data_IF_189490692100
#
_entry.id   IF_189490692100
#
_cell.length_a   1.000
_cell.length_b   1.000
_cell.length_c   1.000
_cell.angle_alpha   90.00
_cell.angle_beta   90.00
_cell.angle_gamma   90.00
#
_symmetry.space_group_name_H-M   'P 1'
#
loop_
_entity.id
_entity.type
_entity.pdbx_description
1 polymer ?
#
# COMPACT_ATOMS: atom_id res chain seq x y z
N UNK A 1 -19.25 3.36 -9.43
CA UNK A 1 -18.19 3.21 -8.91
C UNK A 1 -17.32 4.63 -10.02
N UNK A 2 -16.71 5.87 -9.72
CA UNK A 2 -15.61 5.90 -10.07
C UNK A 2 -14.90 5.59 -10.78
N UNK A 3 -14.72 5.14 -12.13
CA UNK A 3 -14.05 4.38 -12.61
C UNK A 3 -12.86 4.92 -13.08
N UNK A 4 -12.76 6.58 -13.31
CA UNK A 4 -11.32 7.16 -13.60
C UNK A 4 -10.77 6.89 -12.57
N UNK A 5 -11.25 7.27 -11.52
CA UNK A 5 -10.80 7.04 -9.76
C UNK A 5 -9.48 5.70 -9.86
N UNK A 6 -10.65 4.27 -9.98
CA UNK A 6 -10.11 3.57 -10.10
C UNK A 6 -8.87 3.10 -11.03
N UNK A 7 -9.11 3.77 -12.12
CA UNK A 7 -8.20 3.35 -13.32
C UNK A 7 -6.63 4.05 -12.79
N UNK A 8 -6.56 5.64 -12.35
CA UNK A 8 -5.81 6.34 -12.01
C UNK A 8 -4.79 5.58 -10.50
N UNK A 9 -5.67 5.32 -9.90
CA UNK A 9 -5.02 4.51 -8.54
C UNK A 9 -4.46 2.97 -8.52
N UNK A 10 -4.61 2.56 -9.68
CA UNK A 10 -4.48 1.44 -10.16
C UNK A 10 -3.27 1.38 -10.76
N UNK A 11 -2.94 2.84 -11.87
CA UNK A 11 -1.96 2.77 -12.71
C UNK A 11 -0.50 2.93 -11.80
N UNK A 12 -1.12 4.09 -10.71
CA UNK A 12 -0.24 4.64 -9.75
C UNK A 12 0.31 3.36 -8.43
N UNK A 13 -0.61 2.11 -8.00
CA UNK A 13 -0.53 1.09 -7.62
C UNK A 13 0.65 0.09 -8.15
N UNK A 14 0.44 -0.06 -9.61
CA UNK A 14 0.88 -0.38 -10.57
C UNK A 14 2.47 -0.10 -10.52
N UNK A 15 2.62 1.30 -10.83
CA UNK A 15 3.92 1.76 -10.95
C UNK A 15 4.87 1.86 -9.56
N UNK A 16 4.51 1.96 -8.34
CA UNK A 16 4.67 1.97 -7.01
C UNK A 16 5.20 0.33 -6.92
N UNK A 17 4.63 -0.89 -6.98
CA UNK A 17 5.06 -2.02 -7.18
C UNK A 17 6.56 -2.36 -7.60
N UNK A 18 6.57 -2.05 -9.30
CA UNK A 18 8.08 -1.83 -9.90
C UNK A 18 8.58 -1.13 -9.60
N UNK A 19 8.31 -0.01 -8.98
CA UNK A 19 9.80 0.29 -8.31
C UNK A 19 10.20 -0.40 -6.66
N UNK A 20 9.37 -0.69 -6.03
CA UNK A 20 9.46 -1.59 -5.05
C UNK A 20 9.76 -3.07 -5.30
N UNK A 21 10.59 -3.51 -6.75
CA UNK A 21 10.86 -4.18 -6.96
C UNK A 21 9.74 -5.98 -6.16
N UNK A 22 8.98 -5.76 -6.49
CA UNK A 22 7.33 -6.70 -5.98
C UNK A 22 6.48 -5.96 -4.89
N UNK A 23 5.52 -7.02 -4.65
CA UNK A 23 4.22 -5.98 -4.19
C UNK A 23 3.93 -6.80 -2.80
N UNK A 24 3.30 -5.79 -2.11
CA UNK A 24 3.39 -6.24 -1.13
C UNK A 24 3.08 -7.61 0.04
N UNK A 25 2.27 -8.41 -0.81
CA UNK A 25 2.35 -9.93 -0.55
C UNK A 25 3.41 -10.81 -1.08
N UNK A 26 4.26 -10.43 -1.73
CA UNK A 26 5.08 -11.11 -2.09
C UNK A 26 6.59 -10.81 -0.96
N UNK A 27 6.57 -9.63 -0.81
CA UNK A 27 7.65 -9.07 0.14
C UNK A 27 7.22 -9.91 1.83
N UNK A 28 5.53 -9.67 1.87
CA UNK A 28 5.13 -10.29 3.07
C UNK A 28 5.26 -11.68 3.36
N UNK A 29 4.89 -12.90 1.84
CA UNK A 29 4.86 -14.30 2.22
C UNK A 29 5.96 -14.69 2.18
N UNK A 30 6.85 -14.33 0.65
CA UNK A 30 7.93 -15.23 0.28
C UNK A 30 9.64 -14.07 0.98
N UNK A 31 9.26 -13.11 1.33
CA UNK A 31 10.41 -12.27 2.09
C UNK A 31 10.05 -12.49 3.07
N UNK A 32 9.59 -12.52 3.84
CA UNK A 32 9.07 -12.58 5.24
C UNK A 32 9.20 -13.72 5.98
N UNK A 33 9.27 -14.93 5.47
CA UNK A 33 9.23 -16.40 5.30
C UNK A 33 11.07 -16.51 5.49
N UNK A 34 11.39 -15.65 4.58
CA UNK A 34 13.06 -15.71 4.28
C UNK A 34 14.00 -15.03 5.34
N UNK A 35 13.41 -14.69 6.54
CA UNK A 35 13.84 -13.36 7.33
C UNK A 35 14.77 -12.21 6.98
N UNK A 36 14.13 -11.82 5.74
CA UNK A 36 15.09 -10.68 4.84
C UNK A 36 14.59 -9.35 5.84
N UNK A 37 15.66 -8.63 6.51
CA UNK A 37 15.09 -7.49 7.07
C UNK A 37 14.65 -6.19 5.60
N UNK A 38 15.25 -6.17 4.80
CA UNK A 38 14.54 -5.15 3.49
C UNK A 38 13.23 -5.77 3.29
N UNK A 39 12.70 -6.66 2.82
CA UNK A 39 11.18 -7.22 3.12
C UNK A 39 10.15 -6.87 4.28
N UNK A 40 10.82 -7.09 5.37
CA UNK A 40 10.19 -6.47 6.33
C UNK A 40 10.04 -4.90 6.40
N UNK A 41 10.94 -3.89 6.32
CA UNK A 41 11.24 -2.79 5.75
C UNK A 41 10.06 -1.97 5.13
N UNK A 42 10.25 -2.83 3.71
CA UNK A 42 9.47 -2.85 2.55
C UNK A 42 7.89 -2.74 2.62
N UNK A 43 7.79 -3.92 3.50
CA UNK A 43 6.10 -4.32 4.03
C UNK A 43 5.83 -3.37 5.13
N UNK A 44 6.10 -3.44 6.10
CA UNK A 44 5.93 -2.57 6.91
C UNK A 44 5.63 -1.04 6.17
N UNK A 45 6.44 -0.18 5.48
CA UNK A 45 6.06 1.32 4.96
C UNK A 45 4.87 0.73 3.95
N UNK A 46 4.62 -0.12 3.15
CA UNK A 46 3.64 -0.05 2.32
C UNK A 46 1.88 -0.34 3.16
N UNK A 47 2.22 -1.24 4.35
CA UNK A 47 0.96 -1.32 5.35
C UNK A 47 0.84 -0.01 5.98
N UNK A 48 1.71 0.78 6.95
CA UNK A 48 2.09 1.59 7.02
C UNK A 48 1.37 2.99 6.63
N UNK A 49 1.31 3.38 4.88
CA UNK A 49 0.69 4.38 4.46
C UNK A 49 -0.59 4.21 3.56
N UNK A 50 -1.14 2.47 4.29
CA UNK A 50 -2.30 2.42 4.10
C UNK A 50 -3.45 2.58 5.17
N UNK A 51 -2.69 2.02 6.37
CA UNK A 51 -2.85 2.47 7.54
C UNK A 51 -3.61 3.69 7.77
N UNK A 52 -2.48 4.92 7.02
CA UNK A 52 -2.41 6.15 7.13
C UNK A 52 -3.74 7.06 6.34
N UNK A 53 -3.58 6.27 5.41
CA UNK A 53 -4.28 6.43 4.30
C UNK A 53 -6.12 6.50 4.56
N UNK A 54 -6.21 5.44 5.15
CA UNK A 54 -7.73 5.10 5.77
C UNK A 54 -8.18 5.90 6.84
N UNK A 55 -6.97 5.86 7.59
CA UNK A 55 -7.04 7.09 8.74
C UNK A 55 -7.76 8.43 8.63
N UNK A 56 -6.90 8.67 7.62
CA UNK A 56 -7.01 9.86 7.20
C UNK A 56 -8.33 10.41 6.66
N UNK A 57 -8.80 9.42 5.37
CA UNK A 57 -9.71 9.53 4.78
C UNK A 57 -11.25 9.37 5.87
N UNK A 58 -11.48 8.49 7.16
CA UNK A 58 -11.55 8.18 7.62
C UNK A 58 -12.32 9.34 8.83
N UNK A 59 -11.08 9.83 9.35
CA UNK A 59 -11.47 11.30 10.37
C UNK A 59 -11.43 12.12 9.30
N UNK A 60 -11.07 12.38 7.84
CA UNK A 60 -11.80 13.68 6.84
C UNK A 60 -13.40 13.36 7.07
N UNK A 61 -13.73 12.33 6.82
CA UNK A 61 -15.09 11.49 6.79
C UNK A 61 -15.74 12.25 8.02
N UNK A 62 -15.48 12.05 9.51
CA UNK A 62 -15.94 12.65 10.73
C UNK A 62 -16.19 13.84 10.96
N UNK A 63 -14.74 14.72 10.05
CA UNK A 63 -14.75 15.85 10.72
C UNK A 63 -15.94 17.23 9.37
N UNK A 64 -16.93 16.21 8.13
CA UNK A 64 -17.27 16.69 6.93
C UNK A 64 -18.73 15.77 7.39
N UNK A 65 -19.14 15.63 8.30
CA UNK A 65 -20.48 14.77 8.82
C UNK A 65 -20.80 15.39 9.83
#
# INVERSE_FOLDING_TARGET
>A
RPLPLLAVAGLLVGFGTVLGSGCTSGHGVCGLGRRSARSLVATLTFMATGVATVFIAHLAHLALA
#
